data_IF_817121026379
#
_entry.id   IF_817121026379
#
_cell.length_a   1.000
_cell.length_b   1.000
_cell.length_c   1.000
_cell.angle_alpha   90.00
_cell.angle_beta   90.00
_cell.angle_gamma   90.00
#
_symmetry.space_group_name_H-M   'P 1'
#
loop_
_entity.id
_entity.type
_entity.pdbx_description
1 polymer ?
#
# COMPACT_ATOMS: atom_id res chain seq x y z
N UNK A 1 1.00 -10.52 14.28
CA UNK A 1 1.22 -10.14 12.79
C UNK A 1 -0.54 -8.89 12.81
N UNK A 2 -0.85 -8.31 12.02
CA UNK A 2 -1.96 -7.25 12.09
C UNK A 2 -2.10 -7.49 10.60
N UNK A 3 -3.22 -7.88 10.47
CA UNK A 3 -3.21 -7.99 9.02
C UNK A 3 -5.25 -7.60 8.34
N UNK A 4 -5.80 -7.18 9.25
CA UNK A 4 -7.04 -6.08 8.95
C UNK A 4 -7.32 -5.73 10.03
N UNK A 5 -8.37 -4.79 10.61
CA UNK A 5 -8.73 -3.86 11.40
C UNK A 5 -10.17 -3.14 11.12
N UNK A 6 -11.16 -2.98 11.75
CA UNK A 6 -12.02 -2.56 11.51
C UNK A 6 -12.58 -1.58 12.69
N UNK A 7 -13.33 -0.40 12.34
CA UNK A 7 -13.47 0.02 13.63
C UNK A 7 -13.75 1.66 12.80
N UNK A 8 -13.81 2.66 14.01
CA UNK A 8 -14.11 3.78 13.82
C UNK A 8 -13.44 4.69 13.49
N UNK A 9 -13.15 5.84 12.34
CA UNK A 9 -12.22 6.93 12.10
C UNK A 9 -12.08 8.03 13.20
N UNK A 10 -11.14 8.22 13.96
CA UNK A 10 -11.01 9.31 14.99
C UNK A 10 -10.23 10.29 14.46
N UNK A 11 -9.34 10.03 13.28
CA UNK A 11 -8.34 10.91 12.87
C UNK A 11 -7.80 10.78 11.83
N UNK A 12 -7.84 11.97 10.70
CA UNK A 12 -7.12 11.82 9.71
C UNK A 12 -6.08 12.96 9.62
N UNK A 13 -5.07 12.32 8.68
CA UNK A 13 -3.72 13.48 8.48
C UNK A 13 -3.36 13.58 7.32
N UNK A 14 -2.00 13.75 6.50
CA UNK A 14 -1.75 14.31 5.03
C UNK A 14 -1.26 12.76 5.13
N UNK A 15 -0.66 11.68 5.78
CA UNK A 15 0.05 10.28 5.53
C UNK A 15 -0.68 9.07 6.38
N UNK A 16 -1.84 9.38 7.26
CA UNK A 16 -2.23 8.61 8.02
C UNK A 16 -3.72 8.41 8.33
N UNK A 17 -4.40 7.40 8.51
CA UNK A 17 -5.54 7.58 9.69
C UNK A 17 -5.78 6.94 10.85
N UNK A 18 -6.27 7.02 11.65
CA UNK A 18 -6.18 6.60 13.00
C UNK A 18 -7.49 5.82 13.09
N UNK A 19 -7.31 4.86 12.94
CA UNK A 19 -8.86 4.01 13.59
C UNK A 19 -8.80 3.12 14.71
N UNK A 20 -9.96 3.65 15.78
CA UNK A 20 -10.16 3.26 17.07
C UNK A 20 -11.19 1.91 16.98
N UNK A 21 -10.09 0.80 17.56
CA UNK A 21 -10.44 -0.80 17.57
C UNK A 21 -10.69 -1.07 19.15
N UNK A 22 -12.06 -1.23 19.51
CA UNK A 22 -12.31 -1.47 20.90
C UNK A 22 -11.14 -0.62 21.81
N UNK A 23 -11.32 0.64 21.72
CA UNK A 23 -10.66 1.50 23.04
C UNK A 23 -9.47 2.10 22.77
N UNK A 24 -8.64 1.42 21.59
CA UNK A 24 -7.57 1.23 21.21
C UNK A 24 -7.42 2.25 19.75
N UNK A 25 -6.56 3.07 19.48
CA UNK A 25 -6.16 4.04 18.29
C UNK A 25 -4.95 3.16 18.19
N UNK A 26 -5.68 2.63 16.30
CA UNK A 26 -4.19 2.35 15.23
C UNK A 26 -3.92 3.61 14.10
N UNK A 27 -2.42 3.97 14.72
CA UNK A 27 -2.50 4.88 13.41
C UNK A 27 -1.99 3.70 12.20
N UNK A 28 -2.68 4.08 11.20
CA UNK A 28 -2.47 3.33 9.75
C UNK A 28 -2.09 4.36 8.61
N UNK A 29 -1.06 4.21 8.15
CA UNK A 29 -0.65 4.63 7.07
C UNK A 29 -0.60 3.99 5.88
N UNK A 30 -1.16 5.33 4.85
CA UNK A 30 -1.74 5.12 3.71
C UNK A 30 -0.95 5.99 2.77
N UNK A 31 -1.05 5.58 1.24
CA UNK A 31 -1.64 6.05 0.08
C UNK A 31 -2.11 7.37 0.21
N UNK A 32 -1.19 8.40 -0.58
CA UNK A 32 -2.48 9.55 -0.59
C UNK A 32 -3.69 9.48 -1.57
N UNK A 33 -3.77 8.68 -2.57
CA UNK A 33 -5.10 8.24 -3.04
C UNK A 33 -6.01 7.17 -2.28
N UNK A 34 -5.14 6.72 -1.20
CA UNK A 34 -6.46 5.75 -0.65
C UNK A 34 -7.09 6.94 0.58
N UNK A 35 -5.80 8.07 1.40
CA UNK A 35 -6.39 8.56 2.09
C UNK A 35 -8.03 9.50 1.77
N UNK A 36 -7.58 10.33 0.23
CA UNK A 36 -9.36 10.33 -0.06
C UNK A 36 -10.14 9.41 -0.16
N UNK A 37 -10.23 8.48 -0.26
CA UNK A 37 -10.94 7.40 0.01
C UNK A 37 -11.47 6.94 1.86
N UNK A 38 -11.02 7.10 2.92
CA UNK A 38 -11.31 7.14 4.00
C UNK A 38 -12.29 8.21 4.32
N UNK A 39 -13.28 7.72 5.03
CA UNK A 39 -14.68 8.74 5.67
C UNK A 39 -13.92 9.64 6.82
N UNK A 40 -15.02 10.75 7.30
CA UNK A 40 -14.63 11.61 8.14
C UNK A 40 -15.11 11.35 9.13
N UNK A 41 -14.43 11.66 10.08
CA UNK A 41 -14.36 11.08 11.26
C UNK A 41 -15.35 10.32 12.40
N UNK A 42 -15.39 9.53 12.86
CA UNK A 42 -16.90 9.10 13.54
C UNK A 42 -17.47 8.02 12.38
N UNK A 43 -16.98 7.97 11.49
CA UNK A 43 -17.34 6.45 10.58
C UNK A 43 -16.80 5.49 10.80
N UNK A 44 -17.85 4.21 10.29
CA UNK A 44 -16.76 2.84 10.50
C UNK A 44 -16.03 2.67 9.12
N UNK A 45 -15.08 2.21 9.34
CA UNK A 45 -13.92 1.79 7.94
C UNK A 45 -12.96 0.45 8.37
N UNK A 46 -12.89 0.18 7.50
CA UNK A 46 -11.73 -1.15 7.95
C UNK A 46 -10.37 -1.03 6.47
N UNK A 47 -9.62 -1.58 6.64
CA UNK A 47 -7.99 -1.77 6.80
C UNK A 47 -7.79 -2.86 6.72
N UNK A 48 -7.40 -3.45 5.17
CA UNK A 48 -6.30 -4.60 5.22
C UNK A 48 -4.81 -3.44 5.56
N UNK A 49 -3.83 -4.69 6.39
CA UNK A 49 -2.96 -4.42 6.75
C UNK A 49 -1.73 -4.74 6.85
N UNK A 50 -0.92 -4.41 6.77
CA UNK A 50 0.94 -5.02 7.22
C UNK A 50 1.76 -4.30 7.58
N UNK A 51 2.14 -5.26 8.99
CA UNK A 51 3.17 -4.35 9.90
C UNK A 51 4.00 -4.40 9.28
N UNK A 52 4.97 -3.68 9.43
CA UNK A 52 6.64 -3.69 9.04
C UNK A 52 7.24 -3.05 10.73
N UNK A 53 8.45 -4.08 10.94
CA UNK A 53 9.25 -3.70 12.29
C UNK A 53 10.57 -3.24 11.64
N UNK A 54 11.48 -1.90 12.29
CA UNK A 54 12.91 -2.67 11.83
C UNK A 54 13.41 -2.10 12.83
N UNK A 55 14.78 -1.08 12.92
CA UNK A 55 15.54 -0.49 14.05
C UNK A 55 15.08 0.96 14.72
N UNK A 56 14.12 1.14 13.61
CA UNK A 56 13.20 2.85 13.78
C UNK A 56 11.64 2.67 14.91
N UNK A 57 11.51 1.53 14.97
CA UNK A 57 9.65 0.79 15.57
C UNK A 57 9.08 0.65 14.64
N UNK A 58 7.69 0.53 14.57
CA UNK A 58 6.96 -0.05 13.93
C UNK A 58 5.92 0.55 13.33
N UNK A 59 6.02 0.46 12.09
CA UNK A 59 4.73 0.85 11.18
C UNK A 59 3.02 -0.13 10.88
N UNK A 60 2.44 0.27 10.91
CA UNK A 60 1.14 -0.57 10.14
C UNK A 60 0.56 0.23 9.23
N UNK A 61 0.88 -0.33 7.77
CA UNK A 61 0.72 0.01 6.66
C UNK A 61 -1.00 -0.41 6.33
N UNK A 62 -1.66 0.40 5.59
CA UNK A 62 -2.77 0.07 5.69
C UNK A 62 -3.67 -0.08 4.02
N UNK A 63 -4.59 -0.73 3.04
CA UNK A 63 -4.85 -0.89 1.88
C UNK A 63 -6.34 -0.94 1.99
N UNK A 64 -6.82 -0.73 1.12
CA UNK A 64 -8.63 -0.28 0.98
C UNK A 64 -8.77 -1.87 0.51
N UNK A 65 -7.96 -2.33 -0.65
CA UNK A 65 -8.01 -3.81 -1.17
C UNK A 65 -7.03 -5.04 -0.77
N UNK A 66 -7.36 -6.01 -0.73
CA UNK A 66 -6.58 -7.02 -0.40
C UNK A 66 -5.44 -6.79 -1.61
N UNK A 67 -6.09 -6.95 -3.07
CA UNK A 67 -4.78 -6.88 -4.22
C UNK A 67 -3.69 -5.90 -3.59
N UNK A 68 -4.10 -4.83 -3.04
CA UNK A 68 -3.71 -3.39 -2.74
C UNK A 68 -2.52 -4.41 -2.14
N UNK A 69 -3.04 -4.78 -1.15
CA UNK A 69 -2.14 -5.63 -0.05
C UNK A 69 -1.02 -6.44 -0.67
N UNK A 70 -1.20 -7.31 -1.55
CA UNK A 70 -0.51 -8.39 -2.23
C UNK A 70 0.21 -7.55 -3.08
N UNK A 71 -0.20 -6.80 -4.01
CA UNK A 71 0.72 -5.47 -4.78
C UNK A 71 1.89 -4.90 -4.05
N UNK A 72 1.56 -4.91 -3.10
CA UNK A 72 2.85 -3.58 -2.01
C UNK A 72 3.36 -4.90 -1.58
N UNK A 73 3.28 -6.05 -1.08
CA UNK A 73 4.51 -7.20 -0.74
C UNK A 73 5.27 -7.37 -1.63
N UNK A 74 4.67 -7.39 -2.90
CA UNK A 74 5.63 -7.87 -4.32
C UNK A 74 6.00 -6.81 -4.57
N UNK A 75 5.74 -5.77 -4.59
CA UNK A 75 7.05 -4.20 -4.81
C UNK A 75 7.96 -4.29 -3.93
N UNK A 76 7.45 -4.54 -2.21
CA UNK A 76 8.61 -4.34 -1.48
C UNK A 76 9.33 -5.02 -1.58
N UNK A 77 9.77 -6.22 -1.80
CA UNK A 77 10.70 -7.47 -2.12
C UNK A 77 11.46 -6.93 -3.30
N UNK A 78 11.54 -6.18 -4.05
CA UNK A 78 12.20 -5.15 -5.03
C UNK A 78 13.08 -4.43 -4.07
N UNK A 79 14.79 -5.02 -4.62
CA UNK A 79 15.67 -4.07 -3.86
C UNK A 79 15.82 -2.75 -4.40
N UNK A 80 16.00 -2.09 -3.03
CA UNK A 80 16.23 -0.42 -3.38
C UNK A 80 14.68 -0.02 -3.17
N UNK A 81 13.77 -0.76 -2.96
CA UNK A 81 11.92 0.09 -3.05
C UNK A 81 11.79 0.17 -1.63
N UNK A 82 11.91 1.13 -0.92
CA UNK A 82 11.09 1.16 0.80
C UNK A 82 9.84 1.57 0.72
N UNK A 83 9.29 1.28 1.88
CA UNK A 83 7.59 0.95 2.29
C UNK A 83 7.13 2.25 1.69
N UNK A 84 7.39 3.52 1.59
CA UNK A 84 6.94 4.81 1.33
C UNK A 84 6.45 4.30 -0.10
N UNK A 85 7.45 4.08 -0.55
CA UNK A 85 7.29 3.70 -2.16
C UNK A 85 6.58 2.66 -2.61
N UNK A 86 6.60 2.10 -2.05
CA UNK A 86 5.78 0.65 -2.11
C UNK A 86 4.37 1.09 -2.16
N UNK A 87 4.14 1.49 -0.62
CA UNK A 87 2.90 1.82 -0.53
C UNK A 87 1.85 2.72 -1.88
N UNK A 88 2.99 3.95 -2.12
CA UNK A 88 2.30 4.75 -3.04
C UNK A 88 2.02 4.39 -4.56
N UNK A 89 3.13 3.34 -4.87
CA UNK A 89 2.80 2.45 -6.13
C UNK A 89 1.60 1.55 -6.01
N UNK A 90 1.60 0.64 -5.19
CA UNK A 90 0.26 -0.37 -4.91
C UNK A 90 -1.33 0.56 -4.74
N UNK A 91 -0.92 2.25 -4.32
CA UNK A 91 -2.54 2.27 -4.61
C UNK A 91 -3.22 2.99 -6.37
N UNK A 92 -1.80 2.71 -7.25
CA UNK A 92 -2.54 3.27 -8.18
C UNK A 92 -3.43 2.86 -9.04
N UNK A 93 -2.79 1.27 -8.99
CA UNK A 93 -4.03 0.69 -9.56
C UNK A 93 -3.50 -1.20 -9.90
N UNK A 94 -3.95 -1.59 -11.03
CA UNK A 94 -3.90 -2.68 -11.34
C UNK A 94 -2.31 -2.82 -11.93
N UNK A 95 -1.50 -4.19 -11.84
CA UNK A 95 0.02 -4.30 -12.56
C UNK A 95 -0.44 -3.37 -14.20
N UNK A 96 -1.47 -3.89 -14.95
CA UNK A 96 -1.52 -3.51 -16.16
C UNK A 96 -1.35 -1.67 -16.25
N UNK A 97 -1.95 -0.98 -15.46
CA UNK A 97 -2.15 0.30 -14.91
C UNK A 97 -0.67 1.24 -14.96
N UNK A 98 -0.14 0.59 -13.78
CA UNK A 98 0.96 1.19 -13.09
C UNK A 98 1.94 0.69 -14.53
N UNK A 99 2.28 -0.66 -14.88
CA UNK A 99 2.86 -0.65 -16.67
C UNK A 99 3.08 0.80 -17.35
N UNK A 100 1.83 0.54 -17.68
CA UNK A 100 1.31 2.07 -18.56
C UNK A 100 1.95 3.60 -18.25
N UNK A 101 1.60 3.66 -16.96
CA UNK A 101 1.83 4.65 -16.60
C UNK A 101 3.58 5.26 -16.42
N UNK A 102 4.38 3.77 -16.19
CA UNK A 102 5.81 3.50 -16.65
C UNK A 102 6.17 3.94 -17.93
N UNK A 103 5.54 3.29 -18.24
CA UNK A 103 5.70 3.55 -20.31
C UNK A 103 5.70 4.87 -20.49
N UNK A 104 4.36 5.48 -20.08
CA UNK A 104 4.12 6.80 -20.36
C UNK A 104 5.32 7.94 -20.04
N UNK A 105 6.20 7.56 -18.90
CA UNK A 105 7.28 8.45 -18.80
C UNK A 105 6.80 9.20 -17.35
N UNK A 106 5.09 8.94 -16.46
CA UNK A 106 4.53 9.51 -15.53
C UNK A 106 5.67 9.47 -14.87
N UNK A 107 6.04 10.66 -14.10
CA UNK A 107 6.59 10.66 -12.96
C UNK A 107 5.17 10.51 -11.56
N UNK A 108 5.91 8.74 -11.03
CA UNK A 108 5.15 8.47 -10.03
C UNK A 108 6.17 9.17 -8.39
N UNK A 109 5.27 10.00 -7.81
CA UNK A 109 5.96 11.25 -6.74
C UNK A 109 7.33 10.04 -5.83
N UNK A 110 7.97 10.52 -5.31
CA UNK A 110 9.36 9.60 -4.81
C UNK A 110 9.93 8.34 -5.28
N UNK A 111 9.75 8.49 -6.62
CA UNK A 111 10.12 7.45 -7.56
C UNK A 111 10.84 7.84 -8.80
N UNK A 112 11.96 7.82 -8.70
CA UNK A 112 13.02 8.65 -10.19
C UNK A 112 12.80 7.25 -11.26
N UNK A 113 12.93 7.49 -12.33
CA UNK A 113 12.85 6.83 -13.66
C UNK A 113 13.70 5.58 -13.56
N UNK A 114 14.50 5.61 -12.76
CA UNK A 114 15.32 4.12 -12.81
C UNK A 114 14.77 2.88 -12.09
N UNK A 115 14.65 3.64 -10.59
CA UNK A 115 13.03 2.74 -9.84
C UNK A 115 12.40 2.50 -10.59
N UNK A 116 11.45 3.07 -11.20
CA UNK A 116 9.96 2.79 -12.24
C UNK A 116 10.40 1.62 -12.73
N UNK A 117 11.62 1.77 -14.04
CA UNK A 117 11.92 0.38 -14.92
C UNK A 117 12.10 -0.30 -13.82
N UNK A 118 12.72 -0.38 -13.14
CA UNK A 118 12.97 -1.81 -12.51
C UNK A 118 12.12 -2.25 -12.02
N UNK A 119 10.84 -1.74 -11.49
CA UNK A 119 9.62 -2.37 -10.84
C UNK A 119 8.83 -3.03 -12.29
N UNK A 120 8.89 -2.27 -13.10
CA UNK A 120 8.01 -2.57 -14.84
C UNK A 120 8.79 -4.43 -14.90
N UNK A 121 10.45 -4.22 -14.87
CA UNK A 121 10.68 -5.81 -15.02
C UNK A 121 10.64 -6.43 -14.14
N UNK A 122 10.72 -6.05 -12.90
CA UNK A 122 10.46 -7.11 -11.73
C UNK A 122 9.24 -7.65 -11.84
N UNK A 123 7.84 -6.88 -11.90
CA UNK A 123 6.85 -6.82 -12.06
C UNK A 123 6.32 -7.85 -13.38
N UNK A 124 6.37 -7.47 -14.26
CA UNK A 124 6.67 -8.35 -15.44
C UNK A 124 7.43 -9.85 -15.31
N UNK A 125 8.50 -10.30 -14.30
CA UNK A 125 9.08 -11.32 -14.31
C UNK A 125 8.31 -12.25 -13.11
N UNK A 126 7.73 -11.42 -11.99
CA UNK A 126 7.13 -11.98 -10.90
C UNK A 126 5.85 -12.30 -10.98
N UNK A 127 4.90 -11.79 -12.11
CA UNK A 127 3.37 -11.55 -12.14
C UNK A 127 3.14 -12.65 -13.64
N UNK A 128 4.10 -13.86 -13.71
CA UNK A 128 3.92 -14.60 -14.45
C UNK A 128 2.04 -15.53 -13.99
N UNK A 129 1.36 -15.76 -15.20
CA UNK A 129 -0.10 -16.69 -15.08
C UNK A 129 -0.05 -17.89 -14.22
N UNK A 130 1.16 -18.38 -13.22
CA UNK A 130 0.98 -19.32 -12.44
C UNK A 130 0.47 -18.72 -11.08
N UNK A 131 0.20 -17.93 -10.68
CA UNK A 131 -0.21 -17.98 -9.46
C UNK A 131 -1.79 -17.51 -8.99
N UNK A 132 -2.66 -18.27 -10.27
CA UNK A 132 -3.94 -18.83 -10.18
C UNK A 132 -3.90 -20.21 -9.75
N UNK A 133 -3.73 -20.58 -8.56
CA UNK A 133 -4.08 -21.66 -8.13
C UNK A 133 -4.03 -22.12 -6.53
N UNK A 134 -4.30 -22.50 -5.69
CA UNK A 134 -4.86 -23.43 -4.49
C UNK A 134 -5.03 -22.10 -3.24
N UNK A 135 -6.05 -21.55 -3.00
CA UNK A 135 -6.95 -22.25 -1.60
C UNK A 135 -8.55 -23.06 -2.32
#
# INVERSE_FOLDING_TARGET
MIAYLQGKIILKTKESAILEVNSVGYEVWLAEKSLEKVPEKGQDFNFYCQLEANERGVKLYGFLTHDQLELFKVIRGITGIGPKAALQISSLGSLEEIKKIIEEGKAIPGIGPKKASKIVLELSGKISPQNKSKV
#
